data_IF_433763850185
#
_entry.id   IF_433763850185
#
_cell.length_a   1.000
_cell.length_b   1.000
_cell.length_c   1.000
_cell.angle_alpha   90.00
_cell.angle_beta   90.00
_cell.angle_gamma   90.00
#
_symmetry.space_group_name_H-M   'P 1'
#
loop_
_entity.id
_entity.type
_entity.pdbx_description
1 polymer ?
#
# COMPACT_ATOMS: atom_id res chain seq x y z
N UNK A 1 18.60 -72.08 18.76
CA UNK A 1 18.28 -71.40 17.90
C UNK A 1 16.91 -70.00 18.74
N UNK A 2 17.52 -68.90 18.21
CA UNK A 2 16.09 -67.80 18.60
C UNK A 2 16.47 -67.22 20.05
N UNK A 3 17.08 -66.41 20.02
CA UNK A 3 17.32 -65.62 21.35
C UNK A 3 16.07 -64.29 21.52
N UNK A 4 15.66 -64.03 22.72
CA UNK A 4 14.91 -62.99 23.22
C UNK A 4 15.35 -61.68 22.35
N UNK A 5 14.21 -60.83 22.20
CA UNK A 5 14.42 -59.61 21.70
C UNK A 5 13.47 -58.40 23.02
N UNK A 6 14.39 -58.15 23.58
CA UNK A 6 14.15 -56.78 24.16
C UNK A 6 13.97 -55.67 23.75
N UNK A 7 12.36 -54.95 23.14
CA UNK A 7 12.22 -53.60 23.24
C UNK A 7 12.43 -52.78 23.98
N UNK A 8 13.75 -51.78 23.39
CA UNK A 8 13.63 -50.56 24.53
C UNK A 8 13.29 -49.64 23.47
N UNK A 9 11.81 -48.87 24.21
CA UNK A 9 11.50 -47.81 24.17
C UNK A 9 12.74 -46.26 23.86
N UNK A 10 12.66 -45.98 23.09
CA UNK A 10 13.25 -44.47 23.46
C UNK A 10 12.25 -43.52 23.38
N UNK A 11 12.07 -42.71 24.23
CA UNK A 11 11.04 -41.71 24.01
C UNK A 11 11.69 -40.56 23.88
N UNK A 12 12.23 -39.98 22.51
CA UNK A 12 12.42 -39.01 21.93
C UNK A 12 11.30 -37.81 22.44
N UNK A 13 12.21 -37.14 23.84
CA UNK A 13 11.07 -35.87 24.08
C UNK A 13 11.83 -34.82 23.13
N UNK A 14 10.80 -34.71 22.10
CA UNK A 14 11.25 -33.02 21.39
C UNK A 14 10.24 -31.84 21.82
N UNK A 15 10.93 -30.98 22.84
CA UNK A 15 11.05 -30.15 23.25
C UNK A 15 10.97 -28.60 22.38
N UNK A 16 10.20 -28.78 21.22
CA UNK A 16 10.42 -27.42 20.13
C UNK A 16 9.60 -26.62 21.37
N UNK A 17 10.24 -25.55 21.57
CA UNK A 17 9.77 -24.00 22.02
C UNK A 17 8.55 -23.22 20.69
N UNK A 18 7.72 -23.83 20.90
CA UNK A 18 6.55 -22.74 20.10
C UNK A 18 6.86 -21.66 20.82
N UNK A 19 7.67 -20.92 20.19
CA UNK A 19 7.16 -19.65 19.74
C UNK A 19 6.70 -19.27 19.12
N UNK A 20 5.28 -19.17 19.67
CA UNK A 20 4.11 -18.28 18.62
C UNK A 20 4.31 -17.15 18.38
N UNK A 21 5.41 -16.86 18.00
CA UNK A 21 5.54 -15.24 17.66
C UNK A 21 3.67 -14.75 17.08
N UNK A 22 3.18 -13.83 17.52
CA UNK A 22 1.32 -13.84 16.88
C UNK A 22 2.15 -13.67 15.57
N UNK A 23 1.26 -14.64 14.70
CA UNK A 23 1.38 -14.55 13.61
C UNK A 23 -0.09 -13.44 13.13
N UNK A 24 0.52 -12.57 12.45
CA UNK A 24 -0.35 -11.51 11.43
C UNK A 24 -1.95 -11.96 11.78
N UNK A 25 -2.36 -10.99 11.77
CA UNK A 25 -3.90 -11.21 12.51
C UNK A 25 -4.29 -10.68 10.99
N UNK A 26 -4.85 -11.70 10.09
CA UNK A 26 -5.12 -11.80 8.82
C UNK A 26 -3.99 -12.36 7.91
N UNK A 27 -4.56 -12.43 6.77
CA UNK A 27 -3.98 -12.74 5.57
C UNK A 27 -2.83 -11.65 4.98
N UNK A 28 -1.75 -11.81 4.30
CA UNK A 28 -0.89 -10.83 4.48
C UNK A 28 0.06 -11.63 3.09
N UNK A 29 0.53 -10.84 2.01
CA UNK A 29 1.60 -10.79 0.87
C UNK A 29 3.22 -10.10 1.82
N UNK A 30 4.20 -10.86 1.76
CA UNK A 30 5.55 -10.31 1.72
C UNK A 30 6.12 -10.69 1.40
N UNK A 31 6.05 -9.89 -0.27
CA UNK A 31 6.90 -10.21 -1.69
C UNK A 31 8.12 -9.61 -1.39
N UNK A 32 9.55 -10.27 -1.61
CA UNK A 32 10.79 -9.73 -1.97
C UNK A 32 10.45 -9.99 -3.36
N UNK A 33 10.95 -8.59 -4.02
CA UNK A 33 11.26 -8.99 -5.47
C UNK A 33 12.40 -8.96 -5.91
N UNK A 34 12.85 -10.27 -5.82
CA UNK A 34 13.85 -11.08 -6.76
C UNK A 34 14.54 -12.11 -5.68
N UNK A 35 14.26 -12.27 -4.63
CA UNK A 35 14.80 -13.41 -4.45
C UNK A 35 14.17 -13.95 -2.68
N UNK A 36 13.75 -15.28 -2.23
CA UNK A 36 12.90 -15.20 -1.12
C UNK A 36 14.48 -14.97 0.15
N UNK A 37 13.56 -14.11 1.08
CA UNK A 37 14.18 -13.51 2.38
C UNK A 37 13.62 -14.01 3.61
N UNK A 38 14.76 -13.70 5.01
CA UNK A 38 14.13 -13.77 6.05
C UNK A 38 14.73 -12.43 6.55
N UNK A 39 13.48 -11.72 7.65
CA UNK A 39 13.77 -10.59 7.67
C UNK A 39 14.31 -10.58 9.32
N UNK A 40 15.21 -9.78 9.91
CA UNK A 40 15.35 -10.05 11.16
C UNK A 40 14.80 -10.05 12.49
N UNK A 41 13.17 -10.23 12.21
CA UNK A 41 12.29 -10.48 12.98
C UNK A 41 11.50 -11.82 12.51
N UNK A 42 12.00 -12.49 11.89
CA UNK A 42 11.87 -13.59 11.49
C UNK A 42 10.57 -14.11 10.60
N UNK A 43 9.98 -12.65 10.24
CA UNK A 43 9.26 -12.65 9.10
C UNK A 43 9.62 -13.70 7.60
N UNK A 44 9.18 -14.61 7.10
CA UNK A 44 9.53 -14.85 5.66
C UNK A 44 8.75 -14.48 4.62
N UNK A 45 9.40 -13.40 3.83
CA UNK A 45 9.20 -13.24 2.25
C UNK A 45 9.59 -14.27 1.38
N UNK A 46 8.75 -14.19 0.75
CA UNK A 46 8.15 -15.02 -0.62
C UNK A 46 8.56 -13.93 -1.72
N UNK A 47 9.02 -15.00 -2.82
CA UNK A 47 9.53 -14.40 -4.20
C UNK A 47 8.36 -13.94 -5.02
N UNK A 48 8.66 -13.15 -5.41
CA UNK A 48 7.22 -12.26 -6.44
C UNK A 48 6.86 -12.53 -7.53
N UNK A 49 7.79 -13.74 -8.20
CA UNK A 49 7.28 -14.22 -9.36
C UNK A 49 6.31 -14.55 -9.77
N UNK A 50 5.55 -15.26 -8.82
CA UNK A 50 4.21 -15.93 -9.10
C UNK A 50 3.16 -15.04 -9.57
N UNK A 51 3.31 -13.64 -8.78
CA UNK A 51 2.43 -12.82 -8.72
C UNK A 51 2.31 -11.50 -10.24
N UNK A 52 3.44 -11.70 -11.01
CA UNK A 52 3.89 -10.37 -11.63
C UNK A 52 4.51 -11.47 -13.59
N UNK A 53 4.45 -10.80 -14.31
CA UNK A 53 4.14 -11.41 -15.63
C UNK A 53 6.15 -10.61 -16.55
N UNK A 54 5.96 -9.47 -15.46
CA UNK A 54 7.09 -8.81 -16.21
C UNK A 54 8.28 -8.25 -15.57
N UNK A 55 9.43 -7.64 -16.14
CA UNK A 55 10.21 -7.31 -15.07
C UNK A 55 11.56 -8.32 -15.19
N UNK A 56 12.68 -7.72 -14.27
CA UNK A 56 13.74 -9.08 -14.11
C UNK A 56 14.43 -8.89 -12.87
N UNK A 57 14.39 -9.81 -12.10
CA UNK A 57 14.75 -10.00 -10.78
C UNK A 57 16.12 -9.90 -10.99
N UNK A 58 17.21 -8.78 -9.81
CA UNK A 58 18.50 -8.95 -9.71
C UNK A 58 19.42 -8.71 -8.27
N UNK A 59 19.99 -8.71 -7.91
CA UNK A 59 20.46 -9.01 -6.78
C UNK A 59 21.52 -7.53 -6.59
N UNK A 60 20.94 -6.80 -5.86
CA UNK A 60 22.10 -5.56 -5.25
C UNK A 60 23.09 -6.02 -4.35
N UNK A 61 24.14 -5.76 -4.92
CA UNK A 61 25.67 -5.87 -4.06
C UNK A 61 26.24 -4.79 -3.19
N UNK A 62 25.25 -4.69 -2.47
CA UNK A 62 25.43 -3.45 -1.50
C UNK A 62 25.96 -4.17 -0.14
N UNK A 63 27.28 -3.84 0.63
CA UNK A 63 27.71 -3.99 1.46
C UNK A 63 26.61 -3.62 2.74
N UNK A 64 27.09 -4.51 4.08
CA UNK A 64 26.16 -3.77 5.10
C UNK A 64 24.44 -3.41 5.25
N UNK A 65 24.01 -4.08 4.26
CA UNK A 65 22.24 -4.07 4.23
C UNK A 65 22.16 -4.62 5.64
N UNK A 66 21.53 -4.30 6.55
CA UNK A 66 20.83 -4.62 7.35
C UNK A 66 19.14 -5.35 7.40
N UNK A 67 18.57 -4.47 6.15
CA UNK A 67 17.02 -5.44 5.95
C UNK A 67 17.32 -6.33 4.68
N UNK A 68 17.27 -7.27 4.55
CA UNK A 68 17.81 -8.27 3.52
C UNK A 68 16.73 -8.17 2.48
N UNK A 69 15.43 -7.57 2.47
CA UNK A 69 14.51 -7.07 1.55
C UNK A 69 15.14 -6.24 0.72
N UNK A 70 16.04 -5.56 0.71
CA UNK A 70 16.47 -4.28 -0.29
C UNK A 70 18.05 -5.26 -0.53
N UNK A 71 18.37 -6.78 -0.66
CA UNK A 71 19.21 -7.09 -1.22
C UNK A 71 19.24 -7.27 -2.97
N UNK A 72 17.82 -7.61 -3.03
CA UNK A 72 17.33 -7.36 -4.64
C UNK A 72 16.33 -6.80 -4.92
N UNK A 73 16.04 -6.66 -5.92
CA UNK A 73 14.94 -5.57 -6.88
C UNK A 73 14.73 -6.47 -7.92
N UNK A 74 13.13 -6.35 -8.26
CA UNK A 74 12.87 -6.31 -9.38
C UNK A 74 13.24 -5.01 -10.91
N UNK A 75 13.86 -5.24 -11.83
CA UNK A 75 13.28 -4.04 -13.09
C UNK A 75 12.53 -3.95 -13.71
N UNK A 76 12.04 -3.12 -14.10
CA UNK A 76 11.01 -3.70 -15.24
C UNK A 76 11.35 -2.82 -16.58
N UNK A 77 11.00 -2.89 -17.87
CA UNK A 77 11.66 -2.33 -19.13
C UNK A 77 11.20 -0.89 -19.12
N UNK A 78 11.91 0.05 -19.70
CA UNK A 78 11.23 1.18 -20.43
C UNK A 78 10.53 1.27 -21.66
N UNK A 79 9.17 1.33 -20.92
CA UNK A 79 8.16 1.39 -22.00
C UNK A 79 6.91 2.55 -22.06
N UNK A 80 7.03 3.73 -22.60
CA UNK A 80 6.27 4.78 -22.78
C UNK A 80 4.55 4.59 -22.08
N UNK A 81 4.09 4.82 -21.32
CA UNK A 81 2.42 4.90 -20.98
C UNK A 81 2.53 3.09 -20.55
N UNK A 82 3.61 2.90 -20.57
CA UNK A 82 3.00 0.97 -20.24
C UNK A 82 3.03 1.22 -18.92
N UNK A 83 2.11 0.57 -18.12
CA UNK A 83 1.97 -0.28 -16.25
C UNK A 83 2.15 -1.95 -16.38
N UNK A 84 3.68 -2.08 -15.16
CA UNK A 84 3.37 -3.25 -15.11
C UNK A 84 3.19 -3.55 -13.80
N UNK A 85 2.06 -4.98 -13.67
CA UNK A 85 1.35 -4.85 -12.33
C UNK A 85 1.75 -6.29 -11.95
N UNK A 86 1.59 -6.24 -10.58
CA UNK A 86 0.92 -7.82 -9.82
C UNK A 86 -0.39 -7.59 -9.67
N UNK A 87 -0.51 -8.96 -9.25
CA UNK A 87 -2.04 -9.39 -9.62
C UNK A 87 -1.77 -10.37 -8.91
N UNK A 88 -2.85 -10.18 -6.84
CA UNK A 88 -3.12 -10.58 -5.91
C UNK A 88 -4.20 -10.90 -5.59
N UNK A 89 -4.33 -12.89 -5.48
CA UNK A 89 -5.79 -12.80 -4.96
C UNK A 89 -6.04 -12.59 -3.40
N UNK A 90 -7.34 -11.83 -3.49
CA UNK A 90 -7.91 -11.05 -2.11
C UNK A 90 -9.28 -11.39 -1.97
N UNK A 91 -9.35 -11.16 -1.22
CA UNK A 91 -11.36 -11.39 -0.23
C UNK A 91 -11.81 -9.99 -0.81
N UNK A 92 -12.76 -10.26 -1.63
CA UNK A 92 -13.55 -9.44 -1.97
C UNK A 92 -14.04 -8.57 -0.79
N UNK A 93 -14.46 -7.11 -0.83
CA UNK A 93 -14.87 -6.48 0.78
C UNK A 93 -14.32 -6.14 1.54
N UNK A 94 -12.69 -6.17 1.40
CA UNK A 94 -11.96 -6.45 2.55
C UNK A 94 -10.75 -5.18 1.92
N UNK A 95 -10.44 -4.54 3.39
CA UNK A 95 -9.10 -3.22 3.14
C UNK A 95 -7.84 -4.44 3.46
N UNK A 96 -7.46 -3.30 2.73
CA UNK A 96 -5.75 -3.96 2.61
C UNK A 96 -4.83 -2.37 2.81
N UNK A 97 -3.61 -2.60 3.21
CA UNK A 97 -2.72 -1.87 3.09
C UNK A 97 -1.75 -2.52 2.75
N UNK A 98 -1.19 -1.67 1.73
CA UNK A 98 -0.14 -1.72 0.46
C UNK A 98 1.04 -0.74 1.15
N UNK A 99 2.04 -1.42 0.81
CA UNK A 99 3.26 -0.67 1.07
C UNK A 99 4.66 -1.57 0.46
N UNK A 100 4.72 -0.47 -0.96
CA UNK A 100 5.66 -1.02 -1.64
C UNK A 100 7.30 -0.24 -0.70
N UNK A 101 8.22 -1.23 -1.00
CA UNK A 101 9.97 -0.43 -0.86
C UNK A 101 10.95 -0.34 -1.78
N UNK A 102 11.10 0.68 -1.81
CA UNK A 102 12.30 0.84 -3.14
C UNK A 102 13.29 1.53 -2.72
N UNK A 103 14.19 0.95 -2.94
CA UNK A 103 15.96 1.14 -2.24
C UNK A 103 16.57 0.78 -3.64
N UNK A 104 17.15 1.69 -4.73
CA UNK A 104 18.01 1.77 -5.72
C UNK A 104 19.49 1.25 -5.65
N UNK A 105 19.79 1.61 -4.44
CA UNK A 105 21.07 1.50 -4.13
C UNK A 105 22.17 3.13 -4.72
N UNK A 106 23.84 2.98 -4.13
CA UNK A 106 24.42 3.65 -4.82
C UNK A 106 24.69 4.00 -6.30
N UNK A 107 24.26 5.29 -6.71
CA UNK A 107 23.91 4.97 -8.15
C UNK A 107 24.40 6.77 -8.71
N UNK A 108 25.00 6.55 -9.50
CA UNK A 108 25.74 7.67 -10.33
C UNK A 108 24.80 8.71 -11.20
N UNK A 109 23.79 8.09 -11.66
CA UNK A 109 22.52 8.12 -12.69
C UNK A 109 21.55 8.43 -11.52
N UNK A 110 20.23 9.36 -11.99
CA UNK A 110 19.09 10.06 -11.20
C UNK A 110 18.63 8.57 -10.98
N UNK A 111 17.58 8.36 -10.36
CA UNK A 111 16.74 6.64 -9.84
C UNK A 111 15.47 7.00 -11.30
N UNK A 112 14.93 6.25 -11.39
CA UNK A 112 13.81 6.59 -12.72
C UNK A 112 12.66 7.25 -11.66
N UNK A 113 11.86 8.15 -11.30
CA UNK A 113 10.42 8.40 -11.16
C UNK A 113 9.24 7.40 -12.74
N UNK A 114 8.46 6.93 -11.10
CA UNK A 114 7.44 6.45 -11.95
C UNK A 114 5.96 6.41 -11.06
N UNK A 115 4.96 5.95 -11.91
CA UNK A 115 3.38 6.28 -10.91
C UNK A 115 3.46 4.82 -10.26
N UNK A 116 2.88 5.18 -9.17
CA UNK A 116 1.95 4.16 -8.18
C UNK A 116 0.26 3.46 -8.55
N UNK A 117 0.03 2.41 -8.63
CA UNK A 117 -1.21 2.38 -9.24
C UNK A 117 -1.95 1.41 -8.28
N UNK A 118 -3.45 1.42 -8.30
CA UNK A 118 -3.70 0.32 -7.50
C UNK A 118 -5.19 -0.18 -8.15
N UNK A 119 -5.24 -1.62 -8.50
CA UNK A 119 -6.84 -1.62 -9.20
C UNK A 119 -7.12 -0.41 -10.69
N UNK A 120 -6.03 -0.03 -11.43
CA UNK A 120 -6.55 1.52 -12.13
C UNK A 120 -6.31 2.68 -11.63
N UNK A 121 -6.59 2.68 -9.94
CA UNK A 121 -6.16 4.34 -9.72
C UNK A 121 -4.86 4.92 -9.47
N UNK A 122 -4.31 5.69 -10.11
CA UNK A 122 -3.52 6.56 -9.57
C UNK A 122 -3.23 6.77 -8.33
N UNK A 123 -2.47 6.31 -7.29
CA UNK A 123 -2.05 6.85 -6.00
C UNK A 123 -1.16 7.78 -6.25
N UNK A 124 0.33 8.09 -6.47
CA UNK A 124 1.44 8.82 -6.17
C UNK A 124 1.96 8.29 -6.63
N UNK A 125 3.79 9.36 -7.11
CA UNK A 125 4.53 9.18 -7.76
C UNK A 125 5.30 8.76 -7.02
N UNK A 126 6.39 7.54 -7.65
CA UNK A 126 7.65 7.55 -6.73
C UNK A 126 8.50 8.07 -7.00
N UNK A 127 9.40 8.87 -6.19
CA UNK A 127 10.47 9.45 -6.44
C UNK A 127 11.77 9.35 -5.29
N UNK A 128 12.59 8.82 -5.54
CA UNK A 128 13.71 8.35 -4.62
C UNK A 128 14.82 9.25 -3.86
N UNK A 129 15.47 10.23 -4.79
CA UNK A 129 16.34 11.26 -5.26
C UNK A 129 16.95 11.15 -4.31
N UNK A 130 16.04 11.69 -2.70
CA UNK A 130 16.71 12.75 -1.29
C UNK A 130 16.90 11.08 -0.64
N UNK A 131 15.98 9.98 -0.79
CA UNK A 131 16.33 8.71 -0.04
C UNK A 131 17.71 8.24 -0.34
N UNK A 132 18.26 8.19 -1.36
CA UNK A 132 19.41 7.31 -2.53
C UNK A 132 20.30 8.24 -1.79
N UNK A 133 20.22 9.37 -1.83
CA UNK A 133 21.42 10.82 -1.16
C UNK A 133 21.92 10.25 0.30
N UNK A 134 20.64 10.27 1.02
CA UNK A 134 20.83 9.58 2.48
C UNK A 134 20.89 8.43 2.49
N UNK A 135 21.44 6.94 1.42
CA UNK A 135 20.96 5.84 1.57
C UNK A 135 20.45 5.13 2.42
N UNK A 136 19.09 5.70 1.88
CA UNK A 136 17.88 4.97 2.65
C UNK A 136 16.79 4.36 1.91
N UNK A 137 15.80 3.18 2.08
CA UNK A 137 14.85 3.18 1.53
C UNK A 137 13.54 4.03 1.90
N UNK A 138 13.06 4.36 0.41
CA UNK A 138 12.00 4.94 0.56
C UNK A 138 10.59 3.84 0.89
N UNK A 139 9.79 4.64 1.63
CA UNK A 139 8.65 3.52 1.91
C UNK A 139 7.32 4.44 1.37
N UNK A 140 6.24 4.11 0.98
CA UNK A 140 4.76 4.30 0.69
C UNK A 140 3.89 3.53 1.40
N UNK A 141 2.90 4.07 1.95
CA UNK A 141 1.56 3.04 2.64
C UNK A 141 0.53 3.49 1.58
N UNK A 142 -0.43 3.23 1.79
CA UNK A 142 -2.08 3.06 1.63
C UNK A 142 -2.67 2.58 1.41
N UNK A 143 -3.98 2.54 1.99
CA UNK A 143 -5.38 1.76 2.41
C UNK A 143 -6.19 1.59 1.01
N UNK A 144 -6.22 0.57 0.51
CA UNK A 144 -7.70 0.86 -0.54
C UNK A 144 -8.06 -0.64 -0.32
N UNK A 145 -9.54 -0.17 -0.80
CA UNK A 145 -10.62 -1.37 -0.53
C UNK A 145 -10.10 -2.69 -1.92
N UNK A 146 -10.76 -3.79 -1.56
CA UNK A 146 -10.48 -4.80 -2.95
C UNK A 146 -11.69 -4.73 -3.35
N UNK A 147 -12.17 -4.10 -5.02
CA UNK A 147 -12.96 -4.43 -5.70
C UNK A 147 -13.14 -5.34 -6.41
N UNK A 148 -12.62 -6.46 -6.23
CA UNK A 148 -12.71 -7.68 -6.54
C UNK A 148 -12.18 -9.20 -6.01
N UNK A 149 -12.01 -10.06 -6.58
CA UNK A 149 -11.21 -11.10 -6.15
C UNK A 149 -9.69 -10.96 -6.16
N UNK A 150 -9.11 -10.67 -7.15
CA UNK A 150 -7.81 -9.87 -6.91
C UNK A 150 -7.81 -8.36 -6.86
N UNK A 151 -6.29 -8.02 -6.21
CA UNK A 151 -6.01 -6.36 -6.21
C UNK A 151 -5.02 -6.38 -7.31
N UNK A 152 -4.91 -5.55 -7.77
CA UNK A 152 -3.47 -5.34 -8.48
C UNK A 152 -2.69 -4.11 -8.06
N UNK A 153 -1.73 -4.31 -8.36
CA UNK A 153 -0.44 -3.50 -7.57
C UNK A 153 0.54 -3.13 -8.85
N UNK A 154 0.24 -2.18 -9.52
CA UNK A 154 1.47 -1.54 -10.91
C UNK A 154 2.01 -0.75 -10.77
N UNK A 155 2.82 -0.40 -11.70
CA UNK A 155 4.29 0.46 -11.83
C UNK A 155 3.93 1.33 -13.00
N UNK A 156 3.57 2.19 -13.43
CA UNK A 156 3.63 3.22 -14.33
C UNK A 156 4.42 3.81 -15.19
N UNK A 157 5.33 3.61 -16.17
CA UNK A 157 6.19 4.30 -16.70
C UNK A 157 5.66 5.96 -17.68
N UNK A 158 5.82 6.84 -16.38
CA UNK A 158 5.50 8.24 -16.89
C UNK A 158 6.42 8.68 -17.44
N UNK A 159 6.37 9.00 -19.12
CA UNK A 159 7.63 9.61 -20.02
C UNK A 159 7.76 10.95 -19.68
N UNK A 160 6.94 11.65 -19.11
CA UNK A 160 7.38 13.02 -18.31
C UNK A 160 8.30 13.42 -17.74
N UNK A 161 8.60 12.14 -16.81
CA UNK A 161 9.54 12.35 -15.49
C UNK A 161 10.61 11.64 -15.71
N UNK A 162 10.52 10.62 -16.49
CA UNK A 162 12.35 9.89 -16.85
C UNK A 162 12.24 8.99 -17.77
N UNK A 163 13.40 8.94 -18.37
CA UNK A 163 13.50 7.90 -19.91
C UNK A 163 14.12 6.41 -19.13
N UNK A 164 13.69 6.22 -17.92
CA UNK A 164 14.07 4.61 -17.20
C UNK A 164 13.03 3.96 -16.66
N UNK A 165 13.17 2.49 -16.43
CA UNK A 165 12.41 1.99 -16.36
C UNK A 165 11.88 1.91 -14.30
N UNK A 166 11.02 1.27 -13.95
CA UNK A 166 10.65 1.50 -12.77
C UNK A 166 11.27 0.17 -12.00
N UNK A 167 11.30 0.00 -10.90
CA UNK A 167 11.49 -1.18 -10.02
C UNK A 167 11.16 -0.96 -8.84
N UNK A 168 11.30 -1.97 -8.22
CA UNK A 168 10.79 -2.37 -6.54
C UNK A 168 10.98 -3.53 -5.99
N UNK A 169 11.73 -3.48 -4.76
CA UNK A 169 12.20 -4.40 -3.90
C UNK A 169 11.72 -5.05 -2.81
N UNK A 170 10.27 -4.73 -2.07
CA UNK A 170 9.57 -5.33 -1.66
C UNK A 170 8.19 -5.00 -1.86
N UNK A 171 7.00 -5.60 -1.91
CA UNK A 171 5.84 -5.68 -1.45
C UNK A 171 5.11 -6.00 -0.19
N UNK A 172 4.45 -5.20 0.35
CA UNK A 172 3.92 -5.49 1.34
C UNK A 172 2.17 -5.25 1.19
N UNK A 173 1.30 -6.95 1.49
CA UNK A 173 0.09 -6.60 1.69
C UNK A 173 -0.84 -7.17 2.29
N UNK A 174 -1.35 -6.31 3.47
CA UNK A 174 -1.97 -6.84 4.34
C UNK A 174 -3.25 -6.79 4.73
N UNK A 175 -4.12 -7.46 4.80
CA UNK A 175 -5.50 -7.52 5.10
C UNK A 175 -5.92 -6.68 6.46
N UNK A 176 -6.47 -5.18 6.56
CA UNK A 176 -6.47 -5.00 7.37
C UNK A 176 -8.25 -5.82 8.23
N UNK A 177 -8.20 -5.51 9.63
CA UNK A 177 -9.45 -6.02 10.30
C UNK A 177 -10.71 -5.22 10.02
N UNK A 178 -11.63 -5.55 10.39
CA UNK A 178 -13.04 -4.96 9.98
C UNK A 178 -13.25 -3.29 10.62
N UNK A 179 -12.95 -3.09 11.53
CA UNK A 179 -12.88 -1.99 12.30
C UNK A 179 -11.89 -0.93 12.52
N UNK A 180 -10.40 -1.37 11.80
CA UNK A 180 -9.06 -0.49 11.36
C UNK A 180 -10.04 0.91 10.46
N UNK A 181 -9.59 2.00 10.32
CA UNK A 181 -10.55 3.31 9.57
C UNK A 181 -11.75 3.17 9.13
N UNK A 182 -12.60 1.97 9.22
CA UNK A 182 -14.19 1.67 9.35
C UNK A 182 -14.90 3.04 9.01
N UNK A 183 -14.46 4.01 9.76
CA UNK A 183 -14.99 5.71 9.93
C UNK A 183 -14.76 6.26 8.46
N UNK A 184 -14.02 5.64 7.56
CA UNK A 184 -14.00 6.40 6.25
C UNK A 184 -14.59 5.93 5.21
N UNK A 185 -14.68 6.58 4.04
CA UNK A 185 -15.91 5.92 3.19
C UNK A 185 -14.35 5.53 1.84
N UNK A 186 -14.73 4.19 2.11
CA UNK A 186 -13.83 3.27 0.79
C UNK A 186 -14.77 3.15 -0.09
N UNK A 187 -16.06 3.43 -0.21
CA UNK A 187 -16.28 3.20 -1.37
C UNK A 187 -16.04 3.77 -2.89
N UNK A 188 -15.85 5.10 -2.28
CA UNK A 188 -15.53 6.35 -3.28
C UNK A 188 -13.73 6.58 -3.01
N UNK A 189 -13.10 6.00 -2.35
CA UNK A 189 -12.29 6.64 -1.69
C UNK A 189 -10.93 5.84 -1.19
N UNK A 190 -9.82 6.09 -1.19
CA UNK A 190 -8.56 5.01 -0.82
C UNK A 190 -7.83 6.46 0.03
N UNK A 191 -6.47 5.86 0.93
CA UNK A 191 -6.20 6.80 1.53
C UNK A 191 -4.40 6.06 1.50
N UNK A 192 -3.57 7.60 1.53
CA UNK A 192 -2.55 7.71 1.17
C UNK A 192 -1.45 8.15 2.51
N UNK A 193 -0.99 7.24 3.36
CA UNK A 193 -0.55 7.63 4.74
C UNK A 193 1.19 9.15 4.18
N UNK A 194 0.52 9.82 5.56
CA UNK A 194 1.30 11.50 5.67
C UNK A 194 2.43 11.30 6.69
N UNK A 195 1.80 10.60 7.62
CA UNK A 195 2.30 10.32 8.78
C UNK A 195 1.93 9.50 9.67
N UNK A 196 2.33 8.25 10.32
CA UNK A 196 2.12 7.92 11.48
C UNK A 196 3.52 8.06 12.61
N UNK A 197 3.38 8.31 14.06
CA UNK A 197 4.00 8.74 15.00
C UNK A 197 4.29 8.61 16.10
N UNK A 198 4.86 8.06 16.62
CA UNK A 198 4.61 7.83 17.95
C UNK A 198 5.18 8.96 18.92
N UNK A 199 4.68 9.50 19.69
CA UNK A 199 5.71 10.69 20.10
C UNK A 199 6.00 10.52 22.13
N UNK A 200 7.09 11.18 22.13
CA UNK A 200 7.82 11.25 23.41
C UNK A 200 8.86 9.97 23.50
N UNK A 201 9.08 9.52 22.33
CA UNK A 201 9.77 8.44 21.76
C UNK A 201 11.21 8.58 21.35
N UNK A 202 12.33 8.83 21.44
CA UNK A 202 13.20 8.18 19.86
C UNK A 202 14.28 7.35 19.55
N UNK A 203 13.68 6.19 20.13
CA UNK A 203 14.04 4.93 20.10
C UNK A 203 13.38 4.53 18.82
N UNK A 204 13.70 3.00 18.17
CA UNK A 204 13.36 2.51 16.99
C UNK A 204 11.38 2.50 16.34
N UNK A 205 11.51 2.39 15.15
CA UNK A 205 10.12 2.53 14.66
C UNK A 205 9.53 1.22 15.41
N UNK A 206 8.50 1.61 15.63
CA UNK A 206 7.29 0.58 16.88
C UNK A 206 6.57 0.10 15.48
N UNK A 207 6.44 -1.68 15.51
CA UNK A 207 5.66 -2.30 14.37
C UNK A 207 5.65 -3.32 14.70
N UNK A 208 5.42 -4.44 13.86
CA UNK A 208 5.57 -5.76 13.96
C UNK A 208 6.46 -6.40 15.09
N UNK A 209 6.11 -7.38 16.14
CA UNK A 209 5.15 -7.84 16.62
C UNK A 209 4.24 -7.59 17.04
N UNK A 210 4.28 -5.77 17.85
CA UNK A 210 3.29 -5.17 18.68
C UNK A 210 2.36 -4.80 17.97
N UNK A 211 2.62 -3.82 16.60
CA UNK A 211 1.36 -3.83 15.92
C UNK A 211 0.99 -5.01 14.67
N UNK A 212 -0.07 -5.41 15.06
CA UNK A 212 -0.67 -6.76 14.30
C UNK A 212 -1.32 -6.25 12.65
N UNK A 213 -0.79 -5.31 12.41
CA UNK A 213 -1.09 -4.59 11.11
C UNK A 213 0.58 -4.14 10.15
N UNK A 214 1.63 -4.64 11.42
CA UNK A 214 2.86 -3.90 10.90
C UNK A 214 2.59 -2.60 10.58
N UNK A 215 2.10 -1.78 10.76
CA UNK A 215 1.94 -0.41 10.65
C UNK A 215 3.38 0.36 11.33
N UNK A 216 4.37 1.08 10.80
CA UNK A 216 5.42 1.69 11.36
C UNK A 216 4.89 3.23 11.60
N UNK A 217 5.19 2.91 13.21
CA UNK A 217 4.84 4.20 14.05
C UNK A 217 6.66 4.82 14.16
N UNK A 218 6.49 6.03 13.60
CA UNK A 218 7.95 6.48 13.40
C UNK A 218 8.49 7.36 14.69
N UNK A 219 9.36 7.72 15.39
CA UNK A 219 9.72 8.30 16.48
C UNK A 219 9.39 9.58 15.88
N UNK A 220 9.08 10.46 16.52
CA UNK A 220 8.79 12.42 16.74
C UNK A 220 10.35 12.86 17.24
N UNK A 221 10.91 13.63 16.30
CA UNK A 221 12.62 14.35 16.42
C UNK A 221 12.35 15.42 17.68
N UNK A 222 11.62 15.45 18.71
CA UNK A 222 11.92 15.82 20.18
C UNK A 222 11.39 14.81 21.41
N UNK A 223 12.57 14.68 22.05
CA UNK A 223 12.74 14.28 23.18
C UNK A 223 12.73 15.20 24.81
N UNK A 224 12.61 16.70 24.32
CA UNK A 224 13.13 17.32 25.64
C UNK A 224 11.68 17.33 26.11
N UNK A 225 10.91 16.69 26.23
CA UNK A 225 9.59 16.80 26.74
C UNK A 225 8.97 16.03 26.71
N UNK A 226 9.13 14.44 26.28
CA UNK A 226 9.40 13.27 26.77
C UNK A 226 8.71 12.59 28.16
N UNK A 227 7.59 11.92 28.52
CA UNK A 227 7.81 11.21 29.36
C UNK A 227 7.09 9.64 29.35
N UNK A 228 7.13 8.74 30.49
CA UNK A 228 6.68 7.44 30.45
C UNK A 228 5.80 7.11 31.34
N UNK A 229 5.09 6.08 30.32
CA UNK A 229 4.12 6.01 31.09
C UNK A 229 4.00 4.93 32.35
N UNK A 230 3.64 5.04 33.67
CA UNK A 230 3.35 4.21 34.55
C UNK A 230 2.59 3.11 34.49
N UNK A 231 1.31 2.86 33.92
CA UNK A 231 0.65 1.81 33.82
C UNK A 231 0.70 1.58 32.01
N UNK A 232 -0.21 0.27 31.91
CA UNK A 232 0.25 -0.20 30.59
C UNK A 232 -1.67 -0.01 30.16
N UNK A 233 -1.53 0.40 28.84
CA UNK A 233 -2.65 0.86 27.85
C UNK A 233 -3.30 -0.28 26.68
N UNK A 234 -4.61 -0.80 26.50
CA UNK A 234 -4.74 -1.98 25.88
C UNK A 234 -5.31 -1.51 24.29
N UNK A 235 -4.83 -2.16 23.59
CA UNK A 235 -4.97 -1.83 22.20
C UNK A 235 -6.81 -1.81 21.87
N UNK A 236 -7.32 -2.66 22.46
CA UNK A 236 -8.87 -3.19 22.06
C UNK A 236 -9.54 -2.03 22.51
N UNK A 237 -9.08 -1.34 23.63
CA UNK A 237 -10.29 -0.37 24.23
C UNK A 237 -10.62 0.94 22.81
N UNK A 238 -9.29 0.79 21.53
CA UNK A 238 -8.83 1.73 20.91
C UNK A 238 -9.60 1.69 19.30
N UNK A 239 -10.52 2.20 18.64
CA UNK A 239 -10.88 2.02 17.18
C UNK A 239 -10.21 1.75 16.41
N UNK A 240 -8.92 2.36 16.14
CA UNK A 240 -8.44 1.71 15.28
C UNK A 240 -6.88 0.77 15.30
N UNK A 241 -6.71 0.11 16.77
CA UNK A 241 -6.00 -1.03 17.31
C UNK A 241 -4.93 -0.70 17.30
N UNK A 242 -4.32 0.87 17.67
CA UNK A 242 -2.67 1.20 18.31
C UNK A 242 -2.25 0.02 18.96
N UNK A 243 -0.50 0.00 18.43
CA UNK A 243 -0.35 -1.07 19.80
C UNK A 243 -0.01 -0.50 20.98
N UNK A 244 0.09 -1.36 21.35
CA UNK A 244 -0.03 -0.63 23.53
C UNK A 244 1.43 0.30 23.67
N UNK A 245 2.36 0.05 23.16
CA UNK A 245 3.49 0.51 23.31
C UNK A 245 3.51 1.93 22.91
N UNK A 246 2.78 2.15 21.59
CA UNK A 246 2.71 3.89 21.53
C UNK A 246 1.83 4.72 22.63
N UNK A 247 1.87 3.85 23.72
CA UNK A 247 1.45 4.65 25.34
C UNK A 247 2.20 4.56 25.95
N UNK A 248 3.76 3.91 25.81
CA UNK A 248 4.30 4.18 26.89
C UNK A 248 5.39 4.95 27.04
N UNK A 249 5.24 6.04 26.09
CA UNK A 249 5.42 7.17 26.45
C UNK A 249 4.80 8.22 25.53
N UNK A 250 5.09 9.64 25.87
CA UNK A 250 3.90 10.71 26.08
C UNK A 250 4.77 11.92 25.53
N UNK A 251 4.66 13.04 24.91
CA UNK A 251 5.00 14.21 24.80
C UNK A 251 4.05 15.39 25.65
N UNK A 252 4.18 15.87 26.63
CA UNK A 252 3.99 16.67 27.39
C UNK A 252 4.22 18.09 27.32
N UNK A 253 3.40 19.43 27.54
CA UNK A 253 3.61 20.39 27.86
C UNK A 253 4.41 20.95 28.45
N UNK A 254 5.25 22.37 28.50
CA UNK A 254 6.38 22.62 29.90
C UNK A 254 4.75 22.79 31.12
N UNK A 255 4.74 23.47 32.17
CA UNK A 255 3.84 24.07 32.84
C UNK A 255 3.52 25.05 32.70
N UNK A 256 2.08 25.36 32.40
CA UNK A 256 1.28 26.64 32.19
C UNK A 256 1.98 26.93 30.27
N UNK A 257 2.18 26.16 29.90
CA UNK A 257 2.25 26.52 28.39
C UNK A 257 1.73 25.62 27.60
N UNK A 258 0.94 25.73 26.70
CA UNK A 258 0.22 24.94 25.61
C UNK A 258 1.24 24.08 24.68
N UNK A 259 1.13 22.86 24.25
CA UNK A 259 1.90 22.02 23.42
C UNK A 259 1.72 22.65 21.95
N UNK A 260 2.43 22.99 21.52
CA UNK A 260 2.45 23.43 20.20
C UNK A 260 3.51 22.25 19.36
N UNK A 261 2.94 21.29 17.97
CA UNK A 261 3.61 20.81 17.31
C UNK A 261 3.33 20.94 15.71
N UNK A 262 4.58 20.99 15.28
CA UNK A 262 4.09 20.83 13.43
C UNK A 262 4.27 20.00 13.57
N UNK A 263 3.18 19.11 13.04
CA UNK A 263 3.17 17.98 12.67
C UNK A 263 1.46 17.61 11.28
N UNK A 264 1.81 17.18 10.21
CA UNK A 264 3.30 16.36 9.96
C UNK A 264 4.01 17.23 9.58
N UNK A 265 5.54 16.58 9.53
CA UNK A 265 6.48 17.32 9.43
C UNK A 265 6.75 17.77 8.00
N UNK A 266 5.73 17.71 7.16
CA UNK A 266 5.90 18.42 5.70
C UNK A 266 4.50 19.32 5.24
N UNK A 267 4.67 19.94 4.31
CA UNK A 267 4.20 21.24 3.73
C UNK A 267 2.69 19.94 3.34
N UNK A 268 1.91 20.23 3.27
CA UNK A 268 0.77 19.58 3.09
C UNK A 268 0.04 20.17 1.75
N UNK A 269 -0.90 19.31 0.46
CA UNK A 269 -1.40 19.96 -0.12
C UNK A 269 -2.56 19.92 0.11
N UNK A 270 -3.48 21.17 -0.76
CA UNK A 270 -4.37 21.45 -0.11
C UNK A 270 -5.36 20.48 -0.67
N UNK A 271 -6.36 19.57 0.52
CA UNK A 271 -7.10 18.53 0.44
C UNK A 271 -8.01 18.54 1.59
N UNK A 272 -8.30 16.88 1.64
CA UNK A 272 -9.16 16.84 2.25
C UNK A 272 -8.39 15.23 3.10
N UNK A 273 -8.18 15.27 4.24
CA UNK A 273 -7.07 14.51 5.16
C UNK A 273 -8.16 13.87 6.37
N UNK A 274 -7.80 12.19 6.78
CA UNK A 274 -8.26 11.68 8.06
C UNK A 274 -6.74 11.66 8.77
N UNK A 275 -7.09 12.14 10.12
CA UNK A 275 -6.35 12.76 11.36
C UNK A 275 -7.07 11.48 12.09
N UNK A 276 -6.51 11.12 12.89
CA UNK A 276 -6.38 10.35 14.13
C UNK A 276 -5.27 11.39 15.36
N UNK A 277 -5.70 11.26 16.94
CA UNK A 277 -4.54 11.52 17.72
C UNK A 277 -5.52 10.62 18.69
N UNK A 278 -4.02 10.05 19.43
CA UNK A 278 -4.12 9.21 20.36
C UNK A 278 -3.57 9.36 21.98
N UNK A 279 -4.20 9.48 22.76
CA UNK A 279 -4.47 9.87 24.09
C UNK A 279 -4.39 8.83 24.84
N UNK A 280 -3.43 8.96 26.14
CA UNK A 280 -3.67 8.22 27.31
C UNK A 280 -2.97 9.05 28.48
N UNK A 281 -3.83 9.52 29.72
CA UNK A 281 -2.60 9.95 30.90
C UNK A 281 -1.24 8.75 31.23
N UNK A 282 -0.04 9.35 31.40
CA UNK A 282 0.91 8.62 31.54
C UNK A 282 1.10 8.33 33.45
N UNK A 283 -0.14 8.65 33.98
CA UNK A 283 -0.44 8.75 35.38
C UNK A 283 -1.57 7.38 35.51
N UNK A 284 -1.58 6.85 36.10
CA UNK A 284 -2.67 5.77 36.20
C UNK A 284 -3.87 6.66 36.84
N UNK A 285 -4.88 5.98 36.99
CA UNK A 285 -6.17 6.32 37.57
C UNK A 285 -6.26 8.38 37.73
N UNK A 286 -5.20 8.73 36.41
CA UNK A 286 -5.53 10.13 36.23
C UNK A 286 -6.30 10.37 35.30
N UNK A 287 -6.28 11.55 35.01
CA UNK A 287 -7.11 12.40 33.63
C UNK A 287 -6.67 13.87 33.56
N UNK A 288 -7.03 14.51 32.67
CA UNK A 288 -6.30 15.80 31.93
C UNK A 288 -7.43 16.39 31.16
N UNK A 289 -7.58 17.70 31.18
CA UNK A 289 -8.94 18.32 30.83
C UNK A 289 -8.28 19.12 29.79
N UNK A 290 -8.06 18.71 28.14
CA UNK A 290 -7.60 19.66 27.71
C UNK A 290 -8.63 20.12 26.22
N UNK A 291 -7.82 21.48 25.77
CA UNK A 291 -8.48 21.76 23.97
C UNK A 291 -6.89 20.89 23.26
N UNK A 292 -7.58 20.51 22.05
CA UNK A 292 -7.13 20.46 20.69
C UNK A 292 -7.63 21.52 19.61
N UNK A 293 -6.30 21.92 19.32
CA UNK A 293 -6.70 22.68 18.13
C UNK A 293 -5.28 22.19 16.55
N UNK A 294 -6.62 21.99 15.28
CA UNK A 294 -5.62 22.13 14.11
C UNK A 294 -5.32 23.06 13.43
N UNK A 295 -4.58 24.01 13.49
CA UNK A 295 -4.15 25.14 13.03
C UNK A 295 -4.88 25.88 13.88
N UNK A 296 -6.20 26.37 13.28
CA UNK A 296 -6.28 28.04 13.96
C UNK A 296 -7.97 27.21 13.85
N UNK A 297 -8.77 25.61 14.09
CA UNK A 297 -9.77 25.23 14.09
C UNK A 297 -9.86 24.22 15.06
N UNK A 298 -10.68 24.67 16.05
CA UNK A 298 -10.87 23.60 17.25
C UNK A 298 -11.18 21.67 16.81
N UNK A 299 -10.17 20.86 17.01
CA UNK A 299 -10.70 19.42 16.87
C UNK A 299 -10.98 18.74 18.29
N UNK A 300 -10.79 19.18 18.91
CA UNK A 300 -11.39 18.27 20.49
C UNK A 300 -11.44 19.16 21.57
N UNK A 301 -12.80 19.22 22.08
CA UNK A 301 -12.67 19.72 23.33
C UNK A 301 -12.90 18.49 24.80
N UNK A 302 -12.19 18.06 25.99
CA UNK A 302 -12.58 17.01 26.41
C UNK A 302 -11.31 16.83 27.46
N UNK A 303 -12.11 15.22 28.82
CA UNK A 303 -11.49 15.04 29.69
C UNK A 303 -10.68 13.00 28.59
N UNK A 304 -9.46 13.29 28.77
CA UNK A 304 -8.12 12.01 28.37
C UNK A 304 -8.24 11.78 30.15
N UNK A 305 -8.14 10.16 29.77
CA UNK A 305 -7.99 9.49 31.08
C UNK A 305 -7.16 8.66 30.63
N UNK A 306 -6.48 7.59 32.59
CA UNK A 306 -5.27 6.61 31.90
C UNK A 306 -5.98 5.49 31.15
N UNK A 307 -7.26 5.71 30.85
CA UNK A 307 -7.88 4.20 29.49
C UNK A 307 -7.30 4.80 28.56
N UNK A 308 -7.06 5.86 28.11
CA UNK A 308 -7.08 6.83 26.79
C UNK A 308 -8.03 6.92 26.03
N UNK A 309 -7.85 7.67 25.08
CA UNK A 309 -8.68 7.83 23.79
C UNK A 309 -8.12 8.15 22.57
N UNK A 310 -8.91 7.77 21.49
CA UNK A 310 -9.04 8.29 20.07
C UNK A 310 -9.59 9.10 19.71
N UNK A 311 -9.43 10.40 19.17
CA UNK A 311 -10.12 11.52 18.31
C UNK A 311 -9.83 11.65 17.15
N UNK A 312 -10.73 11.43 16.26
CA UNK A 312 -10.37 11.30 14.75
C UNK A 312 -11.44 12.18 14.29
N UNK A 313 -11.39 12.61 12.84
CA UNK A 313 -11.46 12.96 11.53
C UNK A 313 -11.55 12.87 10.44
N UNK A 314 -12.85 12.48 9.48
CA UNK A 314 -12.79 11.35 8.72
C UNK A 314 -12.33 12.04 7.03
N UNK A 315 -12.69 13.70 7.26
CA UNK A 315 -12.56 14.61 5.86
C UNK A 315 -12.39 16.20 6.92
N UNK A 316 -11.16 16.08 7.14
CA UNK A 316 -10.31 17.33 8.02
C UNK A 316 -9.62 18.11 6.97
N UNK A 317 -9.86 19.86 6.66
CA UNK A 317 -9.04 20.27 5.41
C UNK A 317 -8.11 21.09 5.78
N UNK A 318 -6.56 20.59 5.33
CA UNK A 318 -5.64 20.84 5.68
C UNK A 318 -5.15 21.34 4.34
N UNK A 319 -3.75 22.37 4.28
CA UNK A 319 -3.00 22.76 3.38
C UNK A 319 -1.79 23.78 3.96
N UNK A 320 -0.83 23.56 3.66
CA UNK A 320 0.72 23.98 4.08
C UNK A 320 0.89 23.20 5.24
N UNK A 321 2.08 24.20 5.80
CA UNK A 321 2.13 23.46 7.17
C UNK A 321 1.64 23.28 8.34
N UNK A 322 1.03 22.13 9.18
CA UNK A 322 -0.20 21.55 9.89
C UNK A 322 0.35 21.85 11.33
N UNK A 323 0.09 22.68 12.10
CA UNK A 323 0.19 23.01 14.05
C UNK A 323 -0.91 22.04 14.70
N UNK A 324 -0.42 21.50 15.86
CA UNK A 324 -1.30 20.57 16.62
C UNK A 324 -1.33 21.77 17.61
N UNK A 325 -1.91 22.15 18.22
CA UNK A 325 -1.74 22.81 19.37
C UNK A 325 -2.81 22.16 20.66
N UNK A 326 -2.27 22.06 21.83
CA UNK A 326 -3.06 21.71 22.69
C UNK A 326 -2.53 22.69 23.97
N UNK A 327 -3.94 22.96 24.58
CA UNK A 327 -3.86 23.45 25.80
C UNK A 327 -5.11 23.14 26.87
N UNK A 328 -3.91 23.36 27.98
CA UNK A 328 -4.57 22.32 29.51
C UNK A 328 -6.03 23.62 29.95
N UNK A 329 -6.35 22.53 30.12
CA UNK A 329 -8.14 23.06 31.11
C UNK A 329 -7.71 22.63 32.58
N UNK A 330 -6.91 21.70 32.98
CA UNK A 330 -6.72 20.99 34.21
C UNK A 330 -5.29 21.66 34.32
N UNK A 331 -5.15 21.48 35.77
CA UNK A 331 -3.50 21.30 36.51
C UNK A 331 -2.59 20.85 35.92
N UNK A 332 -2.64 20.30 35.38
CA UNK A 332 -1.81 18.89 34.69
C UNK A 332 -1.66 19.86 33.10
N UNK A 333 -0.42 19.59 32.94
CA UNK A 333 -0.12 20.12 31.46
C UNK A 333 -0.81 19.40 30.47
N UNK A 334 -0.93 19.31 29.21
CA UNK A 334 -1.67 18.64 28.14
C UNK A 334 -0.37 17.35 27.63
N UNK A 335 -0.95 16.20 27.23
CA UNK A 335 -0.29 15.35 26.30
C UNK A 335 -0.31 14.97 24.81
N UNK A 336 0.35 13.98 24.87
CA UNK A 336 -0.08 13.23 23.18
C UNK A 336 0.76 12.29 23.27
N UNK A 337 0.10 10.70 22.55
CA UNK A 337 1.00 9.69 22.72
C UNK A 337 1.59 9.71 21.46
N UNK A 338 0.19 9.13 20.59
CA UNK A 338 0.70 9.23 19.06
C UNK A 338 -0.42 9.59 18.03
N UNK A 339 -0.26 9.62 16.77
CA UNK A 339 -1.27 10.35 15.83
C UNK A 339 -0.82 9.88 14.45
N UNK A 340 -1.95 9.40 13.54
CA UNK A 340 -1.30 9.56 12.34
C UNK A 340 -2.55 10.40 11.02
N UNK A 341 -1.87 10.89 10.11
CA UNK A 341 -2.60 11.50 8.94
C UNK A 341 -2.47 10.46 7.93
N UNK A 342 -3.77 10.67 7.29
CA UNK A 342 -3.89 10.23 5.62
C UNK A 342 -4.11 11.43 4.75
N UNK A 343 -3.83 11.35 3.64
CA UNK A 343 -3.94 12.29 2.56
C UNK A 343 -5.58 11.74 2.37
N UNK A 344 -6.45 11.82 1.78
CA UNK A 344 -7.97 11.22 1.04
C UNK A 344 -8.46 11.79 -0.35
N UNK A 345 -8.04 10.51 -1.29
CA UNK A 345 -7.92 10.80 -2.67
C UNK A 345 -9.22 10.05 -3.24
N UNK A 346 -9.61 10.26 -4.39
CA UNK A 346 -10.92 9.62 -4.72
C UNK A 346 -10.14 8.13 -5.42
N UNK A 347 -11.31 7.33 -5.44
CA UNK A 347 -10.68 6.26 -6.05
C UNK A 347 -10.88 5.78 -7.62
N UNK A 348 -9.89 5.50 -8.62
CA UNK A 348 -10.13 5.59 -10.16
C UNK A 348 -11.33 4.98 -10.96
N UNK A 349 -11.76 5.55 -11.79
CA UNK A 349 -12.74 4.63 -12.32
C UNK A 349 -12.25 3.56 -12.81
N UNK A 350 -13.25 2.50 -13.46
CA UNK A 350 -12.72 1.21 -14.55
C UNK A 350 -13.01 1.06 -15.86
N UNK A 351 -12.30 0.70 -16.60
CA UNK A 351 -13.14 0.01 -17.67
C UNK A 351 -14.46 -0.70 -17.33
N UNK A 352 -15.81 -0.63 -17.93
CA UNK A 352 -16.86 -1.36 -17.51
C UNK A 352 -16.90 -2.77 -17.55
N UNK A 353 -17.33 -3.25 -16.84
CA UNK A 353 -17.53 -5.00 -16.51
C UNK A 353 -17.67 -5.78 -17.63
N UNK A 354 -18.01 -5.33 -18.58
CA UNK A 354 -18.65 -6.18 -20.06
C UNK A 354 -16.67 -6.34 -20.80
N UNK A 355 -16.51 -5.07 -21.00
CA UNK A 355 -15.32 -5.18 -21.75
C UNK A 355 -14.42 -5.30 -21.20
N UNK A 356 -13.99 -5.13 -19.67
CA UNK A 356 -13.47 -6.05 -19.12
C UNK A 356 -13.02 -7.44 -19.16
N UNK A 357 -13.97 -8.08 -18.92
CA UNK A 357 -14.52 -9.40 -19.00
C UNK A 357 -14.01 -10.35 -19.91
N UNK A 358 -14.67 -9.09 -21.38
CA UNK A 358 -14.26 -9.72 -22.51
C UNK A 358 -12.45 -9.90 -23.01
N UNK A 359 -11.99 -8.72 -22.40
CA UNK A 359 -10.67 -8.32 -22.51
C UNK A 359 -9.92 -9.22 -21.96
N UNK A 360 -10.48 -9.70 -20.84
CA UNK A 360 -9.75 -11.13 -19.94
C UNK A 360 -10.26 -12.13 -20.52
N UNK A 361 -10.90 -12.64 -21.58
CA UNK A 361 -11.34 -13.85 -22.52
C UNK A 361 -10.76 -13.88 -23.28
N UNK A 362 -10.42 -12.80 -24.22
CA UNK A 362 -9.16 -12.82 -24.73
C UNK A 362 -7.49 -13.45 -24.70
N UNK A 363 -7.30 -12.41 -23.20
CA UNK A 363 -6.21 -12.68 -22.50
C UNK A 363 -5.95 -14.29 -22.08
N UNK A 364 -6.44 -15.14 -22.16
CA UNK A 364 -6.51 -16.47 -21.84
C UNK A 364 -6.72 -17.55 -23.09
N UNK A 365 -7.16 -17.13 -24.12
CA UNK A 365 -7.43 -18.10 -25.69
C UNK A 365 -5.99 -17.42 -26.63
N UNK A 366 -5.25 -16.34 -25.95
CA UNK A 366 -4.15 -15.71 -26.83
C UNK A 366 -3.21 -16.59 -25.95
N UNK A 367 -2.05 -16.03 -27.01
CA UNK A 367 -0.45 -16.89 -26.18
C UNK A 367 -0.03 -15.59 -27.08
N UNK A 368 1.68 -15.70 -26.29
CA UNK A 368 2.36 -14.52 -26.37
C UNK A 368 2.01 -12.93 -26.38
N UNK A 369 1.00 -12.75 -25.73
CA UNK A 369 0.79 -11.58 -25.24
C UNK A 369 1.39 -10.98 -24.74
N UNK A 370 1.63 -9.39 -24.93
CA UNK A 370 2.28 -8.69 -24.26
C UNK A 370 2.08 -8.55 -22.36
N UNK A 371 3.26 -8.47 -22.30
CA UNK A 371 3.74 -8.43 -20.40
C UNK A 371 2.79 -7.58 -19.56
N UNK A 372 2.26 -6.22 -20.04
CA UNK A 372 1.78 -5.17 -19.67
C UNK A 372 0.00 -5.83 -19.18
N UNK A 373 -0.27 -6.80 -20.29
CA UNK A 373 -1.75 -6.98 -19.98
C UNK A 373 -2.00 -7.76 -18.36
N UNK A 374 -1.96 -6.73 -17.21
CA UNK A 374 -2.38 -7.27 -16.35
C UNK A 374 -2.71 -5.82 -15.81
N UNK A 375 -4.16 -5.56 -14.83
CA UNK A 375 -5.12 -4.79 -14.50
C UNK A 375 -6.44 -4.35 -14.75
N UNK A 376 -6.61 -3.56 -14.93
CA UNK A 376 -7.40 -2.87 -16.01
C UNK A 376 -7.03 -2.51 -17.28
N UNK A 377 -7.81 -2.47 -18.56
CA UNK A 377 -7.50 -2.52 -19.91
C UNK A 377 -7.00 -1.38 -20.14
N UNK A 378 -7.84 -0.20 -19.58
CA UNK A 378 -8.01 1.58 -19.87
C UNK A 378 -7.65 2.15 -19.02
N UNK A 379 -7.38 1.85 -17.84
CA UNK A 379 -7.27 2.36 -16.34
C UNK A 379 -5.78 2.33 -15.82
N UNK A 380 -5.11 3.66 -15.49
CA UNK A 380 -5.78 4.60 -15.33
C UNK A 380 -5.69 5.38 -16.78
N UNK A 381 -6.54 6.30 -17.09
CA UNK A 381 -5.79 6.71 -18.57
C UNK A 381 -4.58 7.49 -18.67
N UNK A 382 -4.09 7.07 -19.85
CA UNK A 382 -2.64 6.88 -20.25
C UNK A 382 -2.08 5.97 -19.90
N UNK A 383 -2.38 5.19 -19.21
CA UNK A 383 -1.82 3.62 -19.09
C UNK A 383 -2.61 2.17 -19.70
N UNK A 384 -3.65 2.49 -20.73
CA UNK A 384 -3.79 1.43 -21.39
C UNK A 384 -3.21 0.28 -22.05
N UNK A 385 -3.65 -1.04 -21.91
CA UNK A 385 -2.81 -1.86 -21.97
C UNK A 385 -1.87 -2.40 -23.48
N UNK A 386 -0.96 -2.39 -23.79
CA UNK A 386 -0.31 -1.94 -25.20
C UNK A 386 -1.39 -3.11 -26.20
N UNK A 387 -1.52 -1.98 -27.05
CA UNK A 387 -2.42 -2.67 -28.60
C UNK A 387 -4.12 -1.82 -28.13
N UNK A 388 -4.16 -1.11 -27.04
CA UNK A 388 -5.69 -1.34 -26.31
C UNK A 388 -5.73 0.10 -26.46
N UNK A 389 -6.77 0.61 -27.61
CA UNK A 389 -7.59 2.34 -27.38
C UNK A 389 -8.69 2.03 -26.84
N UNK A 390 -9.00 3.24 -25.46
CA UNK A 390 -10.20 3.19 -24.68
C UNK A 390 -10.82 4.73 -25.15
N UNK A 391 -11.99 4.52 -25.12
CA UNK A 391 -12.78 5.70 -25.11
C UNK A 391 -12.33 6.96 -23.76
N UNK A 392 -11.95 8.14 -24.52
CA UNK A 392 -11.40 9.64 -23.60
C UNK A 392 -12.64 10.25 -23.32
N UNK A 393 -13.00 10.58 -21.92
CA UNK A 393 -13.41 11.16 -21.34
C UNK A 393 -13.64 11.25 -20.05
N UNK A 394 -14.21 12.13 -18.95
CA UNK A 394 -13.99 11.84 -17.67
C UNK A 394 -15.61 11.77 -16.87
N UNK A 395 -16.42 11.76 -18.07
CA UNK A 395 -17.95 11.34 -17.80
C UNK A 395 -18.85 10.68 -18.23
N UNK A 396 -17.71 9.57 -19.02
CA UNK A 396 -18.62 8.47 -19.88
C UNK A 396 -18.19 7.65 -19.31
N UNK A 397 -18.92 6.42 -19.83
CA UNK A 397 -17.96 4.78 -19.22
C UNK A 397 -17.11 4.54 -19.69
N UNK A 398 -15.59 3.77 -19.02
CA UNK A 398 -14.96 3.71 -20.03
C UNK A 398 -14.90 2.43 -21.09
N UNK A 399 -14.59 2.31 -21.93
CA UNK A 399 -14.81 1.63 -22.91
C UNK A 399 -13.84 1.25 -23.84
N UNK A 400 -13.23 -0.27 -24.29
CA UNK A 400 -12.78 -0.12 -25.54
C UNK A 400 -13.21 0.20 -26.91
N UNK A 401 -12.87 0.83 -27.88
CA UNK A 401 -12.82 1.22 -28.84
C UNK A 401 -11.88 0.64 -30.05
N UNK A 402 -10.47 0.67 -30.03
CA UNK A 402 -9.77 0.11 -30.48
C UNK A 402 -8.88 -1.03 -30.16
N UNK A 403 -8.31 -2.20 -31.05
CA UNK A 403 -7.70 -3.08 -30.48
C UNK A 403 -6.47 -3.63 -32.23
N UNK A 404 -5.47 -2.85 -31.80
CA UNK A 404 -4.60 -2.62 -32.30
C UNK A 404 -3.19 -4.18 -32.30
N UNK A 405 -3.64 -5.43 -32.68
CA UNK A 405 -2.32 -6.20 -32.23
C UNK A 405 -1.64 -6.62 -33.51
N UNK A 406 -1.32 -5.90 -34.36
CA UNK A 406 -0.52 -6.15 -35.68
C UNK A 406 0.58 -6.47 -35.24
N UNK A 407 1.16 -7.74 -35.72
CA UNK A 407 3.03 -7.95 -35.86
C UNK A 407 3.28 -8.23 -34.42
N UNK A 408 2.33 -8.68 -33.15
CA UNK A 408 2.99 -8.53 -32.25
C UNK A 408 3.07 -10.39 -32.01
N UNK A 409 3.14 -11.35 -32.88
CA UNK A 409 3.90 -12.34 -32.42
C UNK A 409 2.41 -12.71 -31.57
N UNK A 410 0.97 -12.41 -31.90
CA UNK A 410 0.34 -13.30 -31.07
C UNK A 410 0.03 -14.53 -31.62
N UNK A 411 -0.70 -15.41 -30.82
CA UNK A 411 -0.73 -16.74 -31.48
C UNK A 411 -2.36 -17.39 -30.55
N UNK A 412 -2.75 -18.80 -31.23
CA UNK A 412 -3.96 -18.84 -30.30
C UNK A 412 -4.91 -19.03 -30.95
N UNK A 413 -6.40 -18.48 -30.58
CA UNK A 413 -7.45 -18.23 -31.05
C UNK A 413 -8.31 -17.36 -30.43
N UNK A 414 -9.25 -16.38 -31.41
CA UNK A 414 -10.09 -15.31 -30.93
C UNK A 414 -11.31 -16.09 -30.22
N UNK A 415 -11.38 -15.76 -28.24
CA UNK A 415 -12.30 -15.43 -27.60
C UNK A 415 -13.59 -14.91 -28.84
N UNK A 416 -15.02 -15.43 -28.71
CA UNK A 416 -16.36 -15.05 -28.91
C UNK A 416 -16.54 -14.08 -28.52
N UNK A 417 -16.18 -13.62 -26.86
CA UNK A 417 -16.24 -12.91 -26.00
C UNK A 417 -15.88 -11.59 -26.78
N UNK A 418 -14.94 -11.18 -27.94
CA UNK A 418 -15.05 -10.29 -28.49
C UNK A 418 -16.00 -9.39 -28.74
N UNK A 419 -17.32 -10.13 -29.34
CA UNK A 419 -18.49 -9.93 -29.63
C UNK A 419 -19.19 -8.91 -28.61
N UNK A 420 -18.74 -9.08 -27.54
CA UNK A 420 -18.99 -7.95 -26.04
C UNK A 420 -18.54 -6.28 -26.38
N UNK A 421 -17.31 -6.69 -26.89
CA UNK A 421 -16.86 -5.04 -27.06
C UNK A 421 -17.70 -4.18 -28.12
N UNK A 422 -18.80 -4.01 -27.91
CA UNK A 422 -19.97 -3.43 -28.94
C UNK A 422 -19.17 -1.73 -29.01
N UNK A 423 -18.53 -1.34 -28.48
CA UNK A 423 -18.29 0.36 -28.55
C UNK A 423 -16.81 0.22 -30.03
N UNK A 424 -16.42 -1.06 -30.30
CA UNK A 424 -14.98 -1.28 -31.19
C UNK A 424 -15.54 -0.44 -32.58
N UNK A 425 -14.09 0.50 -32.66
CA UNK A 425 -14.50 1.28 -34.08
C UNK A 425 -13.42 0.20 -35.31
N UNK A 426 -12.70 -0.62 -34.75
CA UNK A 426 -11.02 -0.58 -35.11
C UNK A 426 -10.69 -1.67 -34.43
N UNK A 427 -10.42 -2.84 -35.22
CA UNK A 427 -9.60 -4.08 -34.80
C UNK A 427 -8.85 -4.80 -36.12
N UNK A 428 -7.72 -4.62 -35.61
CA UNK A 428 -6.55 -5.45 -36.56
C UNK A 428 -5.82 -6.46 -35.91
N UNK A 429 -5.55 -8.00 -36.04
CA UNK A 429 -4.69 -8.98 -35.75
C UNK A 429 -4.03 -8.65 -36.94
N UNK A 430 -3.45 -8.20 -37.81
CA UNK A 430 -2.91 -8.38 -39.40
C UNK A 430 -1.72 -9.11 -38.97
N UNK A 431 -1.04 -9.95 -39.83
CA UNK A 431 0.31 -10.32 -39.59
C UNK A 431 0.54 -11.07 -38.20
N UNK A 432 -0.17 -12.30 -37.80
CA UNK A 432 0.26 -12.53 -36.56
C UNK A 432 -0.02 -14.58 -36.82
N UNK A 433 0.04 -15.06 -35.81
CA UNK A 433 -0.13 -16.64 -36.14
C UNK A 433 -1.50 -17.00 -35.53
N UNK A 434 -2.64 -16.67 -35.80
CA UNK A 434 -3.62 -17.16 -35.08
C UNK A 434 -4.24 -18.08 -35.52
N UNK A 435 -4.87 -19.22 -34.97
CA UNK A 435 -6.11 -20.17 -35.56
C UNK A 435 -7.42 -20.51 -34.83
N UNK A 436 -7.98 -21.57 -35.46
CA UNK A 436 -9.57 -21.16 -35.23
C UNK A 436 -10.37 -20.90 -36.65
N UNK A 437 -11.34 -20.36 -35.50
CA UNK A 437 -12.32 -19.80 -36.43
C UNK A 437 -12.39 -18.44 -36.33
N UNK A 438 -13.21 -17.45 -36.99
CA UNK A 438 -13.26 -16.26 -36.72
C UNK A 438 -14.45 -15.87 -35.82
N UNK A 439 -14.92 -15.63 -34.74
CA UNK A 439 -15.95 -15.48 -33.75
C UNK A 439 -16.94 -14.65 -34.69
N UNK A 440 -17.94 -14.72 -34.60
CA UNK A 440 -19.17 -14.00 -35.29
C UNK A 440 -19.16 -12.92 -34.55
N UNK A 441 -19.08 -11.70 -35.45
CA UNK A 441 -18.75 -10.36 -35.04
C UNK A 441 -20.09 -9.61 -35.65
N UNK A 442 -21.34 -9.71 -35.41
CA UNK A 442 -22.19 -9.27 -35.75
C UNK A 442 -23.30 -8.40 -34.72
N UNK A 443 -22.35 -8.16 -33.96
CA UNK A 443 -22.95 -7.36 -32.54
C UNK A 443 -22.15 -6.23 -32.38
N UNK A 444 -20.96 -6.17 -33.28
CA UNK A 444 -19.81 -5.02 -33.51
C UNK A 444 -20.35 -3.84 -34.09
N UNK A 445 -22.25 -3.72 -34.04
CA UNK A 445 -22.52 -2.62 -34.70
C UNK A 445 -21.45 -0.88 -34.97
N UNK A 446 -20.81 -1.00 -34.59
CA UNK A 446 -19.73 0.56 -34.94
C UNK A 446 -18.55 0.21 -35.58
N UNK A 447 -17.81 -1.05 -35.38
CA UNK A 447 -16.87 -1.43 -36.47
C UNK A 447 -16.77 -1.06 -37.95
N UNK A 448 -15.63 0.05 -38.12
CA UNK A 448 -15.64 0.42 -39.44
C UNK A 448 -14.43 -0.03 -40.14
N UNK A 449 -13.37 -0.77 -39.08
CA UNK A 449 -12.20 -1.29 -40.04
C UNK A 449 -11.80 -2.52 -39.22
N UNK A 450 -11.09 -3.72 -39.74
CA UNK A 450 -11.08 -5.34 -39.66
C UNK A 450 -9.41 -5.35 -40.49
#
# INVERSE_FOLDING_TARGET
MRPLLSAAAVLLLLLLPLAAGQRFRGFSYLLDCGAPSTDSRGLRWDPDGPYVSAGSARPLSVQGLLDPTLASLRVFPYRPAAKFCYALPVDPNRRYLLRPTFFYGPSSTAPPVFDLIVDGTFWTAVDTADDILAGSASHYEAVFPARGRNLTFCLGVNPDYTDSGPFINALQVIQLHDSVYNATDFTGSAMGLIARTKFGSTGDVERYPDDSFDRYWQPFPDSKHAVSSTHNVTSADFWNLPPPDVFNTALVAEQNAPLVLQWPPISLQNGSYYVSLYFADTLANSSRTLDVNINDYQFYEGTVTSAGLSVFATQWILSGLTRVILTSKSVLPPLINAGEVFGIFPIGRLTITRDALAMESMKRSLQNIPDDWIGDPCMPHGYAWTGVTCQEGQNENIRVISLNFSSMGISGSLSPDIANLTALTDISFANNSLSGTIPDLINLGKLQRL
#
